data_IF_775447491960
#
_entry.id   IF_775447491960
#
_cell.length_a   1.000
_cell.length_b   1.000
_cell.length_c   1.000
_cell.angle_alpha   90.00
_cell.angle_beta   90.00
_cell.angle_gamma   90.00
#
_symmetry.space_group_name_H-M   'P 1'
#
loop_
_entity.id
_entity.type
_entity.pdbx_description
1 polymer ?
#
# COMPACT_ATOMS: atom_id res chain seq x y z
N UNK A 1 -8.54 18.10 -9.73
CA UNK A 1 -8.33 16.72 -9.78
C UNK A 1 -6.76 16.91 -9.76
N UNK A 2 -6.07 17.85 -9.68
CA UNK A 2 -4.22 17.88 -9.68
C UNK A 2 -4.27 18.05 -8.39
N UNK A 3 -4.83 18.85 -7.93
CA UNK A 3 -4.70 18.83 -6.20
C UNK A 3 -5.05 18.00 -5.61
N UNK A 4 -6.03 17.15 -5.78
CA UNK A 4 -6.08 16.21 -5.35
C UNK A 4 -5.44 14.36 -4.86
N UNK A 5 -4.82 14.96 -6.22
CA UNK A 5 -3.37 13.68 -6.42
C UNK A 5 -2.50 13.91 -5.73
N UNK A 6 -1.75 15.21 -5.44
CA UNK A 6 -0.80 15.92 -4.46
C UNK A 6 -1.42 15.53 -3.25
N UNK A 7 -2.61 15.86 -2.51
CA UNK A 7 -2.91 15.50 -1.48
C UNK A 7 -2.98 13.93 -0.97
N UNK A 8 -3.30 13.30 -1.58
CA UNK A 8 -3.24 11.63 -1.35
C UNK A 8 -1.77 11.16 -1.53
N UNK A 9 -0.64 11.57 -2.48
CA UNK A 9 0.24 11.43 -2.11
C UNK A 9 1.24 11.90 -0.88
N UNK A 10 0.58 12.90 -0.40
CA UNK A 10 1.29 13.24 1.25
C UNK A 10 0.33 12.48 2.14
N UNK A 11 -0.50 12.45 2.29
CA UNK A 11 -1.49 11.11 2.60
C UNK A 11 -0.34 10.15 2.52
N UNK A 12 0.05 9.46 1.61
CA UNK A 12 0.76 7.77 1.07
C UNK A 12 1.95 8.23 1.92
N UNK A 13 2.41 9.52 1.74
CA UNK A 13 4.15 9.55 2.83
C UNK A 13 3.84 9.57 3.64
N UNK A 14 3.05 9.94 4.72
CA UNK A 14 2.47 9.87 6.22
C UNK A 14 2.07 8.43 6.30
N UNK A 15 1.72 7.47 5.75
CA UNK A 15 1.29 6.31 5.96
C UNK A 15 2.67 5.48 5.79
N UNK A 16 3.65 5.91 5.23
CA UNK A 16 4.64 4.82 4.64
C UNK A 16 6.08 5.69 5.58
N UNK A 17 5.62 6.69 6.31
CA UNK A 17 6.15 6.94 7.54
C UNK A 17 5.69 6.04 9.12
N UNK A 18 4.54 6.05 8.96
CA UNK A 18 4.36 4.82 9.75
C UNK A 18 4.91 3.59 9.58
N UNK A 19 4.41 3.26 8.67
CA UNK A 19 5.08 1.29 8.41
C UNK A 19 6.80 1.87 8.13
N UNK A 20 7.40 2.44 8.13
CA UNK A 20 8.54 2.20 7.91
C UNK A 20 9.41 2.59 9.71
N UNK A 21 8.36 3.43 10.80
CA UNK A 21 8.95 3.34 11.81
C UNK A 21 8.54 1.98 12.59
N UNK A 22 7.33 0.98 12.04
CA UNK A 22 7.20 -0.24 12.51
C UNK A 22 8.40 -1.09 12.62
N UNK A 23 8.57 -1.08 11.02
CA UNK A 23 10.24 -1.88 10.70
C UNK A 23 11.10 -1.21 11.21
N UNK A 24 11.20 -0.49 11.51
CA UNK A 24 12.94 0.01 12.72
C UNK A 24 11.98 -0.40 14.09
N UNK A 25 11.43 -0.46 14.21
CA UNK A 25 10.40 -0.73 15.75
C UNK A 25 10.84 -2.24 15.90
N UNK A 26 10.47 -3.44 15.05
CA UNK A 26 10.75 -4.46 15.24
C UNK A 26 12.65 -4.60 14.74
N UNK A 27 13.17 -4.03 14.72
CA UNK A 27 15.13 -4.13 14.22
C UNK A 27 15.56 -4.13 15.62
N UNK A 28 14.28 -2.67 16.21
CA UNK A 28 15.06 -2.46 17.59
C UNK A 28 14.50 -3.81 18.58
N UNK A 29 13.65 -4.19 18.30
CA UNK A 29 13.40 -5.15 19.33
C UNK A 29 14.37 -6.91 18.84
N UNK A 30 14.42 -7.08 17.78
CA UNK A 30 15.38 -7.91 17.42
C UNK A 30 16.94 -8.21 18.05
N UNK A 31 16.98 -6.56 18.59
CA UNK A 31 18.44 -6.37 18.83
C UNK A 31 19.43 -6.09 17.51
N UNK A 32 18.74 -5.55 16.68
CA UNK A 32 19.93 -5.33 15.31
C UNK A 32 20.09 -4.12 15.33
N UNK A 33 21.31 -3.56 16.25
CA UNK A 33 21.31 -2.38 16.62
C UNK A 33 22.51 -1.49 15.58
N UNK A 34 22.52 -1.83 15.04
CA UNK A 34 23.77 -1.35 13.75
C UNK A 34 22.49 -2.02 12.37
N UNK A 35 22.25 -0.88 11.75
CA UNK A 35 21.69 -1.00 10.18
C UNK A 35 22.61 0.35 9.38
N UNK A 36 23.23 -0.02 8.07
CA UNK A 36 23.87 0.54 7.45
C UNK A 36 23.34 2.20 7.23
N UNK A 37 23.65 3.17 7.56
CA UNK A 37 22.80 4.86 7.18
C UNK A 37 22.32 4.39 5.68
N UNK A 38 23.25 4.21 4.65
CA UNK A 38 22.80 3.95 3.14
C UNK A 38 21.65 3.29 2.86
N UNK A 39 21.97 1.74 3.74
CA UNK A 39 20.62 0.70 2.95
C UNK A 39 19.17 1.79 3.94
N UNK A 40 19.45 2.34 5.23
CA UNK A 40 18.50 3.00 6.13
C UNK A 40 17.51 4.22 4.70
N UNK A 41 19.16 5.06 4.65
CA UNK A 41 18.14 6.18 3.47
C UNK A 41 17.52 5.57 2.37
N UNK A 42 17.93 4.60 1.36
CA UNK A 42 17.81 4.22 0.23
C UNK A 42 16.26 3.22 0.82
N UNK A 43 16.18 2.37 1.62
CA UNK A 43 15.01 2.26 2.32
C UNK A 43 13.72 2.99 2.50
N UNK A 44 14.14 4.00 3.35
CA UNK A 44 13.42 5.04 3.39
C UNK A 44 13.09 5.75 2.35
N UNK A 45 13.66 6.51 0.74
CA UNK A 45 12.97 6.84 -0.39
C UNK A 45 11.82 6.22 -0.69
N UNK A 46 12.70 4.53 -1.04
CA UNK A 46 11.64 3.68 -1.70
C UNK A 46 10.41 3.79 -0.96
N UNK A 47 9.74 3.49 0.36
CA UNK A 47 9.24 3.81 1.09
C UNK A 47 8.01 4.83 1.00
N UNK A 48 8.74 6.11 0.79
CA UNK A 48 8.08 7.48 0.01
C UNK A 48 7.56 6.83 -1.01
N UNK A 49 7.89 6.87 -1.69
CA UNK A 49 8.06 6.40 -3.54
C UNK A 49 6.34 5.63 -3.44
N UNK A 50 6.89 4.48 -2.57
CA UNK A 50 5.48 3.31 -2.54
C UNK A 50 4.13 4.07 -1.66
N UNK A 51 4.85 4.75 -0.91
CA UNK A 51 3.46 5.87 -0.11
C UNK A 51 2.56 6.47 -1.10
N UNK A 52 3.77 7.45 -2.33
CA UNK A 52 3.24 8.37 -3.23
C UNK A 52 2.56 7.83 -3.75
N UNK A 53 3.42 6.30 -4.58
CA UNK A 53 2.07 5.34 -5.23
C UNK A 53 0.97 5.20 -4.96
N UNK A 54 1.19 4.20 -3.42
CA UNK A 54 -0.57 4.13 -3.03
C UNK A 54 -1.98 5.03 -2.94
N UNK A 55 -0.92 6.67 -2.48
CA UNK A 55 -1.75 7.55 -2.32
C UNK A 55 -2.50 7.98 -3.83
N UNK A 56 -1.50 7.94 -4.49
CA UNK A 56 -1.94 8.36 -6.08
C UNK A 56 -3.00 7.68 -6.69
N UNK A 57 -2.80 6.24 -6.78
CA UNK A 57 -3.36 5.09 -7.39
C UNK A 57 -4.59 5.03 -6.77
N UNK A 58 -5.28 4.98 -5.86
CA UNK A 58 -6.01 5.06 -4.81
C UNK A 58 -7.05 5.90 -5.68
N UNK A 59 -7.30 6.88 -6.23
CA UNK A 59 -7.79 7.41 -7.77
C UNK A 59 -8.43 6.49 -8.43
N UNK A 60 -7.48 5.19 -8.76
CA UNK A 60 -8.55 3.98 -9.71
C UNK A 60 -9.85 3.69 -8.92
N UNK A 61 -9.96 3.77 -7.76
CA UNK A 61 -11.61 3.84 -6.96
C UNK A 61 -12.40 4.36 -7.17
N UNK A 62 -12.32 6.02 -7.79
CA UNK A 62 -13.31 6.92 -7.61
C UNK A 62 -13.67 6.93 -8.99
N UNK A 63 -12.93 6.12 -9.62
CA UNK A 63 -13.61 5.79 -11.35
C UNK A 63 -14.50 5.24 -11.56
N UNK A 64 -16.17 5.86 -11.49
CA UNK A 64 -17.08 5.06 -11.22
C UNK A 64 -17.62 3.81 -12.27
N UNK A 65 -16.65 4.65 -13.92
CA UNK A 65 -17.32 4.12 -15.05
C UNK A 65 -16.70 3.01 -15.18
N UNK A 66 -15.85 2.15 -14.30
CA UNK A 66 -15.42 0.81 -13.70
C UNK A 66 -16.27 0.06 -12.98
N UNK A 67 -16.21 -1.43 -13.07
CA UNK A 67 -16.83 -2.40 -12.17
C UNK A 67 -16.44 -2.31 -10.78
N UNK A 68 -16.28 -2.55 -9.75
CA UNK A 68 -15.40 -2.64 -8.62
C UNK A 68 -14.37 -3.65 -8.87
N UNK A 69 -15.05 -4.84 -9.41
CA UNK A 69 -13.79 -5.87 -10.02
C UNK A 69 -12.65 -5.27 -10.87
N UNK A 70 -13.09 -4.53 -11.84
CA UNK A 70 -11.93 -4.17 -12.87
C UNK A 70 -11.18 -3.26 -12.16
N UNK A 71 -12.05 -2.21 -11.43
CA UNK A 71 -10.71 -1.40 -10.47
C UNK A 71 -9.64 -2.14 -9.49
N UNK A 72 -10.48 -3.21 -8.82
CA UNK A 72 -9.67 -3.90 -8.01
C UNK A 72 -8.28 -4.76 -9.06
N UNK A 73 -8.52 -5.31 -10.05
CA UNK A 73 -7.97 -5.62 -11.14
C UNK A 73 -6.52 -5.25 -11.17
N UNK A 74 -7.01 -4.05 -11.49
CA UNK A 74 -6.43 -3.00 -12.38
C UNK A 74 -5.48 -2.14 -11.04
N UNK A 75 -5.64 -2.09 -9.92
CA UNK A 75 -5.20 -1.57 -8.92
C UNK A 75 -3.64 -2.58 -8.85
N UNK A 76 -4.24 -4.17 -8.58
CA UNK A 76 -3.35 -5.01 -7.94
C UNK A 76 -2.57 -5.04 -9.11
N UNK A 77 -2.50 -4.79 -10.51
CA UNK A 77 -1.76 -5.88 -11.46
C UNK A 77 -0.63 -4.47 -11.41
N UNK A 78 -1.11 -2.75 -11.28
CA UNK A 78 -0.36 -2.05 -10.94
C UNK A 78 0.63 -2.18 -9.99
N UNK A 79 0.00 -1.97 -8.46
CA UNK A 79 0.75 -2.58 -7.41
C UNK A 79 2.09 -3.42 -7.61
N UNK A 80 1.96 -4.54 -8.15
CA UNK A 80 2.44 -5.51 -8.52
C UNK A 80 3.68 -4.36 -8.99
N UNK A 81 3.60 -4.42 -10.04
CA UNK A 81 4.36 -3.37 -11.35
C UNK A 81 5.64 -2.69 -10.48
N UNK A 82 4.81 -2.06 -9.94
CA UNK A 82 5.93 -0.74 -9.48
C UNK A 82 6.21 -0.89 -8.18
N UNK A 83 5.90 -2.33 -7.05
CA UNK A 83 6.13 -2.91 -6.09
C UNK A 83 7.44 -2.97 -6.27
N UNK A 84 7.45 -4.28 -7.43
CA UNK A 84 8.54 -5.49 -7.55
C UNK A 84 10.24 -4.65 -8.28
N UNK A 85 10.42 -3.68 -9.49
CA UNK A 85 10.78 -2.80 -9.36
C UNK A 85 11.88 -1.91 -8.19
N UNK A 86 10.73 -1.71 -7.52
CA UNK A 86 11.48 -0.58 -5.97
C UNK A 86 11.94 -1.50 -5.02
N UNK A 87 11.24 -2.86 -5.20
CA UNK A 87 11.93 -3.57 -3.96
C UNK A 87 12.91 -4.17 -4.31
N UNK A 88 13.22 -5.31 -5.25
CA UNK A 88 14.91 -5.07 -5.81
C UNK A 88 15.36 -3.93 -5.90
N UNK A 89 15.23 -2.84 -6.22
CA UNK A 89 16.29 -1.74 -6.39
C UNK A 89 16.95 -1.50 -5.33
N UNK A 90 15.74 -1.37 -3.96
CA UNK A 90 16.57 -0.94 -2.74
C UNK A 90 17.06 -2.19 -1.86
N UNK A 91 16.77 -3.14 -2.19
CA UNK A 91 17.35 -4.57 -2.14
C UNK A 91 16.81 -5.03 -0.61
N UNK A 92 14.96 -5.13 -0.55
CA UNK A 92 14.25 -5.50 0.30
C UNK A 92 14.34 -7.19 -0.04
N UNK A 93 14.41 -7.88 -1.62
CA UNK A 93 14.55 -9.21 -2.24
C UNK A 93 15.69 -8.90 -3.04
N UNK A 94 15.95 -10.40 -2.79
CA UNK A 94 17.28 -10.79 -3.53
C UNK A 94 16.82 -10.81 -4.86
N UNK A 95 17.13 -10.70 -6.18
CA UNK A 95 17.08 -11.13 -7.77
C UNK A 95 16.76 -12.88 -7.79
N UNK A 96 16.30 -13.63 -7.10
CA UNK A 96 16.18 -14.52 -7.38
C UNK A 96 14.44 -15.23 -7.21
N UNK A 97 14.22 -16.39 -7.67
CA UNK A 97 13.23 -16.59 -8.30
C UNK A 97 11.87 -16.49 -6.99
N UNK A 98 12.64 -17.56 -6.34
CA UNK A 98 12.27 -18.33 -5.24
C UNK A 98 11.63 -16.96 -4.18
N UNK A 99 12.53 -16.11 -3.95
CA UNK A 99 12.46 -14.70 -3.47
C UNK A 99 11.62 -13.60 -3.97
N UNK A 100 11.51 -13.82 -5.25
CA UNK A 100 10.13 -12.94 -5.82
C UNK A 100 9.04 -13.89 -5.62
N UNK A 101 8.90 -14.95 -5.97
CA UNK A 101 7.61 -15.90 -5.55
C UNK A 101 7.27 -15.92 -4.16
N UNK A 102 8.10 -15.65 -3.14
CA UNK A 102 7.67 -15.84 -2.24
C UNK A 102 7.25 -14.02 -1.06
N UNK A 103 7.67 -13.22 -2.20
CA UNK A 103 7.48 -12.01 -1.81
C UNK A 103 5.65 -11.32 -2.30
N UNK A 104 6.01 -12.34 -3.41
CA UNK A 104 4.38 -11.73 -4.66
C UNK A 104 3.41 -12.56 -3.36
N UNK A 105 3.68 -13.66 -3.43
CA UNK A 105 2.78 -14.35 -2.09
C UNK A 105 2.16 -13.66 -0.93
N UNK A 106 3.35 -13.22 -0.69
CA UNK A 106 3.15 -12.02 0.84
C UNK A 106 2.59 -10.93 0.55
N UNK A 107 2.29 -10.43 -0.80
CA UNK A 107 2.21 -9.11 -1.26
C UNK A 107 0.61 -9.20 -1.35
N UNK A 108 0.30 -10.34 -2.02
CA UNK A 108 -1.24 -11.12 -2.60
C UNK A 108 -1.47 -10.96 -0.87
N UNK A 109 -1.44 -11.96 0.16
CA UNK A 109 -1.60 -12.19 1.34
C UNK A 109 -2.43 -10.65 1.84
N UNK A 110 -1.30 -10.03 1.79
CA UNK A 110 -1.50 -8.74 3.04
C UNK A 110 -2.89 -7.52 1.73
N UNK A 111 -2.58 -7.62 0.36
CA UNK A 111 -3.56 -6.72 -0.29
C UNK A 111 -4.57 -7.45 -0.36
N UNK A 112 -4.91 -9.08 -0.15
CA UNK A 112 -6.17 -9.34 0.10
C UNK A 112 -6.77 -9.05 1.44
N UNK A 113 -6.10 -8.44 2.57
CA UNK A 113 -6.25 -8.31 4.01
C UNK A 113 -6.71 -7.18 4.17
N UNK A 114 -5.85 -6.16 3.26
CA UNK A 114 -6.36 -4.69 3.58
C UNK A 114 -7.53 -4.36 2.74
N UNK A 115 -7.87 -4.88 0.91
CA UNK A 115 -8.82 -4.91 0.11
C UNK A 115 -10.21 -5.51 1.04
N UNK A 116 -10.25 -6.70 1.69
CA UNK A 116 -11.62 -6.98 2.94
C UNK A 116 -11.45 -6.64 3.26
N UNK A 117 -10.75 -5.82 4.35
CA UNK A 117 -10.96 -4.91 5.73
C UNK A 117 -12.21 -3.36 4.98
N UNK A 118 -11.69 -2.75 3.85
CA UNK A 118 -11.98 -1.77 3.30
C UNK A 118 -13.30 -2.15 2.56
N UNK A 119 -13.68 -3.34 1.87
CA UNK A 119 -15.10 -3.40 1.11
C UNK A 119 -15.64 -3.67 2.69
N UNK A 120 -15.33 -4.74 3.57
CA UNK A 120 -16.40 -4.73 4.75
C UNK A 120 -16.57 -3.14 5.53
N UNK A 121 -15.63 -2.35 5.87
CA UNK A 121 -15.90 -1.23 6.25
C UNK A 121 -16.71 -0.67 5.30
N UNK A 122 -16.61 0.38 4.28
CA UNK A 122 -17.30 0.85 3.42
C UNK A 122 -18.99 0.07 3.01
N UNK A 123 -18.68 -1.05 3.30
CA UNK A 123 -20.24 -2.05 2.92
C UNK A 123 -20.91 -1.36 4.37
N UNK A 124 -20.16 -1.45 5.41
CA UNK A 124 -21.51 -1.46 6.60
C UNK A 124 -21.76 0.05 6.74
N UNK A 125 -20.33 0.90 6.21
CA UNK A 125 -20.99 2.20 6.67
C UNK A 125 -22.27 3.01 5.36
N UNK A 126 -22.38 2.46 4.25
CA UNK A 126 -23.15 2.32 2.95
C UNK A 126 -24.82 1.60 3.59
N UNK A 127 -24.50 0.63 4.07
CA UNK A 127 -26.02 0.02 5.01
C UNK A 127 -26.42 0.78 6.13
N UNK A 128 -25.42 1.23 7.20
CA UNK A 128 -25.89 2.44 8.21
C UNK A 128 -26.41 3.75 7.73
N UNK A 129 -26.14 4.46 6.57
CA UNK A 129 -26.52 5.27 5.83
C UNK A 129 -27.61 5.11 4.94
N UNK A 130 -28.13 4.16 4.57
CA UNK A 130 -29.44 3.64 4.14
C UNK A 130 -30.44 3.50 4.75
N UNK A 131 -30.20 2.49 6.44
CA UNK A 131 -30.99 2.58 7.26
C UNK A 131 -31.64 3.50 8.28
N UNK A 132 -30.30 5.01 8.11
CA UNK A 132 -31.01 6.14 8.69
C UNK A 132 -32.10 6.73 7.64
N UNK A 133 -31.85 6.64 6.48
CA UNK A 133 -33.12 7.67 5.25
C UNK A 133 -34.17 6.69 5.20
N UNK A 134 -34.25 5.32 5.88
CA UNK A 134 -35.55 4.46 5.62
C UNK A 134 -35.84 4.88 7.23
N UNK A 135 -35.41 5.11 8.21
CA UNK A 135 -36.12 5.76 9.41
C UNK A 135 -36.17 7.39 10.11
N UNK A 136 -36.84 8.09 8.71
CA UNK A 136 -37.45 9.34 8.57
C UNK A 136 -38.26 8.80 7.81
#
# INVERSE_FOLDING_TARGET
MRAEIFKRMFVGIGFSAINMFLFLTVFVILGKETVEVYTLWLSLCGSMVMGMYFGASSLIFDYDKWSPLKQVIVHLLLSITVFFPIAVFVGWYPLKLISLLAGLMFFLIIYSIFWLSFRYYFTRQAKAMNDSMKRK
#
